data_IF_466990139781
#
_entry.id   IF_466990139781
#
_cell.length_a   1.000
_cell.length_b   1.000
_cell.length_c   1.000
_cell.angle_alpha   90.00
_cell.angle_beta   90.00
_cell.angle_gamma   90.00
#
_symmetry.space_group_name_H-M   'P 1'
#
loop_
_entity.id
_entity.type
_entity.pdbx_description
1 polymer ?
#
# COMPACT_ATOMS: atom_id res chain seq x y z
N UNK A 1 -12.56 -1.99 9.88
CA UNK A 1 -12.24 -1.00 8.36
C UNK A 1 -12.52 0.14 8.60
N UNK A 2 -12.49 1.07 7.52
CA UNK A 2 -12.58 2.56 7.45
C UNK A 2 -13.72 2.83 6.41
N UNK A 3 -14.54 3.98 7.02
CA UNK A 3 -15.86 4.15 6.69
C UNK A 3 -15.68 4.76 4.73
N UNK A 4 -16.68 4.89 4.11
CA UNK A 4 -16.52 5.52 2.51
C UNK A 4 -15.63 6.72 2.69
N UNK A 5 -16.05 8.06 3.80
CA UNK A 5 -14.84 8.89 3.52
C UNK A 5 -13.48 8.85 3.51
N UNK A 6 -13.16 7.64 4.37
CA UNK A 6 -11.43 7.47 3.94
C UNK A 6 -10.95 6.46 2.56
N UNK A 7 -11.81 6.26 1.79
CA UNK A 7 -11.38 6.00 0.75
C UNK A 7 -11.52 6.87 -0.76
N UNK A 8 -10.29 6.99 -1.20
CA UNK A 8 -10.49 7.74 -2.50
C UNK A 8 -10.44 6.77 -3.77
N UNK A 9 -10.99 6.70 -5.00
CA UNK A 9 -10.94 5.82 -5.97
C UNK A 9 -9.95 6.19 -6.79
N UNK A 10 -8.73 5.50 -7.00
CA UNK A 10 -7.68 5.91 -8.15
C UNK A 10 -7.54 4.68 -9.24
N UNK A 11 -7.00 5.01 -10.50
CA UNK A 11 -6.52 4.39 -11.58
C UNK A 11 -5.62 3.04 -11.29
N UNK A 12 -4.96 3.27 -10.29
CA UNK A 12 -3.83 1.93 -9.90
C UNK A 12 -3.20 2.61 -8.74
N UNK A 13 -2.73 1.29 -7.77
CA UNK A 13 -1.69 1.33 -7.07
C UNK A 13 -0.90 2.66 -6.97
N UNK A 14 -0.23 2.76 -7.97
CA UNK A 14 0.65 3.93 -8.49
C UNK A 14 0.30 4.96 -8.36
N UNK A 15 -1.07 5.14 -8.67
CA UNK A 15 -1.47 6.52 -8.13
C UNK A 15 -1.34 7.21 -6.98
N UNK A 16 -1.96 5.86 -6.29
CA UNK A 16 -2.01 5.93 -4.50
C UNK A 16 -0.36 6.29 -3.60
N UNK A 17 0.45 5.80 -4.45
CA UNK A 17 1.59 5.79 -4.11
C UNK A 17 2.35 7.06 -4.59
N UNK A 18 1.70 7.65 -5.13
CA UNK A 18 2.12 8.78 -5.75
C UNK A 18 1.56 9.73 -4.93
N UNK A 19 0.40 9.49 -4.48
CA UNK A 19 -0.41 10.33 -3.63
C UNK A 19 0.51 10.71 -2.04
N UNK A 20 0.92 9.60 -1.97
CA UNK A 20 1.40 9.17 -0.63
C UNK A 20 2.61 9.98 -0.83
N UNK A 21 3.37 9.80 -1.80
CA UNK A 21 4.85 10.15 -1.70
C UNK A 21 4.80 12.13 -2.28
N UNK A 22 3.87 12.38 -2.89
CA UNK A 22 3.43 13.99 -2.78
C UNK A 22 3.10 14.24 -1.74
N UNK A 23 2.55 13.87 -1.22
CA UNK A 23 1.36 14.33 -0.15
C UNK A 23 2.50 15.25 1.20
N UNK A 24 3.46 15.33 1.35
CA UNK A 24 4.68 15.99 2.38
C UNK A 24 4.89 16.90 1.52
N UNK A 25 5.27 18.33 2.65
CA UNK A 25 6.11 19.53 2.05
C UNK A 25 7.87 18.61 2.36
N UNK A 26 8.44 17.91 1.56
CA UNK A 26 9.79 17.61 1.43
C UNK A 26 10.70 18.81 1.31
N UNK A 27 11.53 18.56 2.47
CA UNK A 27 12.92 19.62 2.63
C UNK A 27 14.31 18.86 2.36
N UNK A 28 15.21 19.41 1.60
CA UNK A 28 16.63 18.82 1.65
C UNK A 28 16.95 18.05 2.90
N UNK A 29 17.81 16.76 2.92
CA UNK A 29 17.58 15.58 4.14
C UNK A 29 16.59 14.71 4.52
N UNK A 30 15.36 15.30 4.29
CA UNK A 30 14.46 14.67 4.63
C UNK A 30 14.19 12.83 3.81
N UNK A 31 14.31 11.85 5.18
CA UNK A 31 14.12 10.88 4.78
C UNK A 31 12.97 10.23 4.70
N UNK A 32 12.82 9.39 3.83
CA UNK A 32 11.77 8.48 3.47
C UNK A 32 12.74 6.55 3.52
N UNK A 33 11.99 5.92 4.34
CA UNK A 33 12.81 4.16 4.17
C UNK A 33 11.65 3.51 3.34
N UNK A 34 11.77 2.90 2.90
CA UNK A 34 11.82 1.64 1.77
C UNK A 34 12.59 0.18 2.02
N UNK A 35 11.95 -1.18 0.90
CA UNK A 35 12.62 -1.81 1.61
C UNK A 35 13.54 -2.71 0.29
N UNK A 36 14.11 -3.31 0.83
CA UNK A 36 14.92 -3.90 -0.83
C UNK A 36 14.02 -4.48 -1.65
N UNK A 37 13.10 -5.12 -1.57
CA UNK A 37 12.07 -5.74 -1.99
C UNK A 37 10.57 -4.92 -2.63
N UNK A 38 10.82 -3.92 -2.91
CA UNK A 38 9.46 -2.80 -3.06
C UNK A 38 9.50 -2.91 -4.94
N UNK A 39 7.99 -3.12 -5.28
CA UNK A 39 7.87 -2.73 -6.80
C UNK A 39 8.57 -1.43 -7.27
N UNK A 40 9.05 -0.91 -8.85
CA UNK A 40 9.62 -0.17 -9.05
C UNK A 40 8.21 1.02 -8.68
N UNK A 41 7.02 0.77 -8.41
CA UNK A 41 6.12 2.03 -8.93
C UNK A 41 6.22 2.62 -7.57
N UNK A 42 6.64 1.54 -6.16
CA UNK A 42 7.08 2.53 -4.82
C UNK A 42 8.83 2.42 -4.96
N UNK A 43 9.28 2.79 -5.65
CA UNK A 43 10.76 3.43 -5.43
C UNK A 43 10.97 4.89 -6.53
N UNK A 44 10.59 4.65 -7.98
CA UNK A 44 10.91 5.60 -8.94
C UNK A 44 9.88 7.11 -8.66
N UNK A 45 9.14 7.20 -8.00
CA UNK A 45 8.60 8.75 -7.20
C UNK A 45 9.71 9.12 -6.30
N UNK A 46 10.07 8.37 -5.50
CA UNK A 46 10.93 8.57 -4.22
C UNK A 46 12.47 8.94 -5.06
N UNK A 47 12.79 8.45 -6.34
CA UNK A 47 14.31 8.84 -6.97
C UNK A 47 13.79 10.41 -7.37
N UNK A 48 12.65 10.15 -8.06
CA UNK A 48 12.17 12.22 -8.28
C UNK A 48 11.94 12.69 -7.31
N UNK A 49 11.37 12.44 -6.14
CA UNK A 49 11.77 13.46 -4.79
C UNK A 49 12.84 13.72 -4.44
N UNK A 50 14.14 12.85 -4.57
CA UNK A 50 15.03 12.98 -4.20
C UNK A 50 15.65 14.17 -5.10
N UNK A 51 15.76 13.52 -6.37
CA UNK A 51 16.28 14.54 -7.49
C UNK A 51 15.66 16.25 -7.62
N UNK A 52 14.34 16.07 -7.18
CA UNK A 52 13.88 17.87 -7.13
C UNK A 52 13.96 18.12 -5.78
N UNK A 53 14.07 17.44 -4.69
CA UNK A 53 14.27 18.40 -3.39
C UNK A 53 15.11 17.87 -2.46
N UNK A 54 16.36 16.87 -2.89
CA UNK A 54 16.98 16.67 -2.16
C UNK A 54 17.00 15.56 -1.15
N UNK A 55 15.53 15.09 -0.86
CA UNK A 55 15.65 13.85 0.15
C UNK A 55 16.09 12.85 0.17
N UNK A 56 16.52 11.92 1.23
CA UNK A 56 17.44 11.14 1.65
C UNK A 56 16.51 9.70 1.55
N UNK A 57 17.01 8.78 0.41
CA UNK A 57 16.50 7.28 0.81
C UNK A 57 17.13 6.23 1.49
N UNK A 58 16.42 5.81 2.19
CA UNK A 58 16.67 5.11 3.46
C UNK A 58 16.60 3.36 2.86
N UNK A 59 17.48 2.27 3.32
CA UNK A 59 17.06 1.23 2.71
C UNK A 59 17.18 0.25 3.96
N UNK A 60 15.66 -0.40 4.25
CA UNK A 60 15.77 -1.67 4.99
C UNK A 60 16.17 -3.06 4.30
N UNK A 61 16.85 -4.23 5.21
CA UNK A 61 17.02 -5.43 4.23
C UNK A 61 15.76 -6.31 4.80
N UNK A 62 14.69 -6.87 4.30
CA UNK A 62 13.80 -7.54 4.33
C UNK A 62 14.57 -9.26 4.32
N UNK A 63 15.23 -9.66 3.98
CA UNK A 63 15.91 -10.86 4.16
C UNK A 63 17.13 -11.15 5.00
N UNK A 64 17.53 -10.46 5.65
CA UNK A 64 18.45 -10.16 6.65
C UNK A 64 18.23 -11.43 7.68
N UNK A 65 17.09 -11.43 8.03
CA UNK A 65 16.99 -12.62 8.69
C UNK A 65 16.87 -11.92 10.68
N UNK A 66 16.63 -10.29 10.60
CA UNK A 66 16.27 -9.50 11.76
C UNK A 66 14.90 -9.17 11.49
N UNK A 67 14.17 -8.51 12.65
CA UNK A 67 12.90 -8.32 12.58
C UNK A 67 12.51 -7.19 11.46
N UNK A 68 11.35 -7.19 10.83
CA UNK A 68 11.04 -5.87 10.74
C UNK A 68 11.27 -4.70 11.60
N UNK A 69 10.63 -4.43 12.44
CA UNK A 69 10.84 -3.84 13.51
C UNK A 69 12.10 -2.77 14.04
N UNK A 70 12.69 -4.17 14.21
CA UNK A 70 14.37 -4.06 14.35
C UNK A 70 15.26 -3.07 13.26
N UNK A 71 15.13 -3.52 11.81
CA UNK A 71 15.43 -3.37 10.74
C UNK A 71 14.95 -1.87 10.52
N UNK A 72 14.08 -1.58 10.82
CA UNK A 72 13.47 -0.40 10.78
C UNK A 72 13.83 0.73 11.61
N UNK A 73 13.93 0.13 13.04
CA UNK A 73 14.15 0.98 14.16
C UNK A 73 15.98 1.46 13.82
N UNK A 74 16.65 0.37 13.17
CA UNK A 74 17.93 0.91 12.75
C UNK A 74 18.34 1.62 12.41
N UNK A 75 17.72 1.90 11.59
CA UNK A 75 17.61 3.45 10.35
C UNK A 75 16.80 4.18 10.19
N UNK A 76 15.82 4.50 11.06
CA UNK A 76 15.04 5.93 11.69
C UNK A 76 16.29 6.42 12.31
N UNK A 77 15.84 8.08 11.86
CA UNK A 77 16.47 9.63 12.33
C UNK A 77 15.56 10.32 12.31
N UNK A 78 15.93 11.38 13.57
CA UNK A 78 14.96 13.07 13.31
C UNK A 78 14.61 13.67 11.77
N UNK A 79 15.15 12.89 10.43
CA UNK A 79 14.94 13.41 9.60
C UNK A 79 13.79 12.47 8.87
N UNK A 80 13.51 11.50 9.76
CA UNK A 80 13.02 10.52 8.48
C UNK A 80 11.50 10.53 9.27
N UNK A 81 10.43 11.31 7.26
CA UNK A 81 9.26 11.68 7.68
C UNK A 81 8.48 10.21 6.95
N UNK A 82 8.61 9.49 6.61
CA UNK A 82 7.68 8.35 5.93
C UNK A 82 8.25 7.38 6.03
N UNK A 83 7.64 6.11 6.01
CA UNK A 83 8.07 4.53 6.20
C UNK A 83 6.82 4.02 4.88
N UNK A 84 7.61 3.90 3.33
CA UNK A 84 6.71 3.04 2.50
C UNK A 84 7.14 1.65 1.78
N UNK A 85 6.52 0.69 1.92
CA UNK A 85 7.00 -0.76 1.96
C UNK A 85 5.76 -1.56 1.38
N UNK A 86 6.07 -2.70 1.09
CA UNK A 86 4.78 -3.79 -0.05
C UNK A 86 4.46 -4.40 1.25
N UNK A 87 3.00 -4.36 1.43
CA UNK A 87 1.98 -4.99 2.23
C UNK A 87 2.44 -6.69 2.32
N UNK A 88 2.63 -7.01 0.96
CA UNK A 88 3.09 -7.92 -0.13
C UNK A 88 4.20 -8.02 -0.99
N UNK A 89 5.27 -8.51 -0.88
CA UNK A 89 6.25 -8.67 -1.69
C UNK A 89 5.82 -9.14 -3.18
N UNK A 90 6.58 -9.04 -3.98
CA UNK A 90 6.57 -9.46 -5.11
C UNK A 90 7.52 -10.50 -5.58
N UNK A 91 8.07 -10.00 -5.28
CA UNK A 91 9.83 -10.50 -5.37
C UNK A 91 9.68 -12.25 -4.85
N UNK A 92 8.83 -12.33 -3.72
CA UNK A 92 8.97 -13.65 -3.32
C UNK A 92 7.89 -14.16 -2.77
N UNK A 93 6.64 -12.75 -2.52
CA UNK A 93 5.85 -13.13 -2.05
C UNK A 93 5.19 -12.90 -0.35
N UNK A 94 6.80 -12.82 0.48
CA UNK A 94 6.52 -12.55 2.05
C UNK A 94 5.39 -11.43 2.24
N UNK A 95 4.78 -12.12 3.29
CA UNK A 95 3.53 -11.17 3.42
C UNK A 95 4.33 -10.48 5.15
N UNK A 96 3.17 -8.83 5.21
CA UNK A 96 3.41 -8.28 6.00
C UNK A 96 2.46 -8.75 7.01
N UNK A 97 2.76 -9.54 8.17
CA UNK A 97 1.71 -9.69 9.01
C UNK A 97 0.68 -8.42 9.77
N UNK A 98 -0.42 -8.51 9.79
CA UNK A 98 -1.36 -7.13 10.77
C UNK A 98 -0.75 -7.27 12.35
N UNK A 99 0.05 -7.92 13.25
CA UNK A 99 0.54 -7.51 14.08
C UNK A 99 2.01 -6.69 14.13
N UNK A 100 3.07 -7.24 12.90
CA UNK A 100 3.94 -6.97 12.58
C UNK A 100 4.28 -5.79 12.08
N UNK A 101 2.73 -5.11 11.27
CA UNK A 101 2.36 -3.84 10.59
C UNK A 101 1.94 -3.04 11.96
N UNK A 102 0.64 -3.48 12.52
CA UNK A 102 0.33 -2.72 14.20
C UNK A 102 1.36 -1.88 15.13
N UNK A 103 2.43 -2.77 15.11
CA UNK A 103 3.57 -2.54 15.94
C UNK A 103 4.56 -1.70 15.57
N UNK A 104 4.91 -1.87 14.00
CA UNK A 104 5.34 -0.65 13.06
C UNK A 104 4.47 0.75 13.34
N UNK A 105 3.48 0.73 12.94
CA UNK A 105 2.83 1.68 12.77
C UNK A 105 2.71 2.47 14.56
N UNK A 106 2.39 1.68 15.81
CA UNK A 106 2.52 2.61 16.53
C UNK A 106 4.08 3.32 16.85
N UNK A 107 4.90 2.51 16.58
CA UNK A 107 6.54 3.12 16.55
C UNK A 107 6.70 4.39 15.62
N UNK A 108 5.76 4.54 14.79
CA UNK A 108 6.25 5.50 13.33
C UNK A 108 5.30 6.48 13.71
N UNK A 109 4.15 6.49 14.48
CA UNK A 109 2.88 7.01 14.99
C UNK A 109 3.50 8.07 16.39
N UNK A 110 4.17 6.92 17.04
CA UNK A 110 5.19 7.67 18.13
C UNK A 110 6.25 8.84 18.14
N UNK A 111 6.51 8.58 17.00
CA UNK A 111 7.96 9.81 16.16
C UNK A 111 7.11 10.58 15.24
N UNK A 112 5.55 10.81 15.13
CA UNK A 112 5.34 11.56 13.99
C UNK A 112 6.10 11.19 12.37
N UNK A 113 6.19 9.98 12.17
CA UNK A 113 6.19 9.67 10.69
C UNK A 113 5.42 8.69 10.37
N UNK A 114 5.40 9.08 8.94
CA UNK A 114 3.80 8.71 8.31
C UNK A 114 3.97 7.09 7.50
N UNK A 115 3.15 6.35 7.60
CA UNK A 115 3.22 5.27 7.69
C UNK A 115 1.91 5.14 6.36
N UNK A 116 3.17 4.35 4.90
CA UNK A 116 2.71 3.65 3.69
C UNK A 116 2.58 2.79 3.65
N UNK A 117 1.90 2.05 3.01
CA UNK A 117 1.58 -0.18 2.53
C UNK A 117 1.36 0.37 1.02
N UNK A 118 2.30 -0.28 0.42
CA UNK A 118 1.95 -1.08 -1.04
C UNK A 118 1.15 -2.12 -1.06
N UNK A 119 0.03 -1.39 -1.25
CA UNK A 119 -1.08 -3.15 -1.38
C UNK A 119 -1.51 -3.42 -2.43
N UNK A 120 -0.32 -3.87 -3.08
CA UNK A 120 -0.91 -4.04 -4.99
C UNK A 120 -1.09 -5.16 -4.91
N UNK A 121 -0.67 -5.98 -4.16
CA UNK A 121 -0.75 -7.77 -4.28
C UNK A 121 -1.02 -8.01 -3.01
N UNK A 122 -1.88 -6.95 -1.77
CA UNK A 122 -2.52 -7.49 -0.59
C UNK A 122 -4.17 -7.84 -1.27
N UNK A 123 -5.06 -7.03 -0.97
CA UNK A 123 -6.34 -7.14 -0.94
C UNK A 123 -6.68 -8.11 -1.83
N UNK A 124 -7.54 -9.49 -1.17
CA UNK A 124 -8.03 -11.28 -2.25
C UNK A 124 -6.57 -12.03 -2.08
N UNK A 125 -5.79 -11.53 -1.64
CA UNK A 125 -4.79 -12.32 -1.84
C UNK A 125 -4.29 -12.72 0.10
N UNK A 126 -4.23 -11.72 0.29
CA UNK A 126 -4.17 -11.93 2.18
C UNK A 126 -5.40 -11.18 2.87
N UNK A 127 -5.79 -11.96 3.58
CA UNK A 127 -6.60 -10.69 5.01
C UNK A 127 -6.11 -9.04 4.91
N UNK A 128 -6.89 -8.61 4.58
CA UNK A 128 -6.46 -6.85 4.68
C UNK A 128 -7.67 -6.24 5.96
N UNK A 129 -7.30 -5.88 7.00
CA UNK A 129 -8.17 -4.81 7.58
C UNK A 129 -7.61 -3.67 7.80
N UNK A 130 -7.69 -2.35 7.07
CA UNK A 130 -6.63 -1.23 6.90
C UNK A 130 -6.74 -0.33 8.85
N UNK A 131 -7.88 -1.03 9.54
CA UNK A 131 -7.93 -0.04 10.50
C UNK A 131 -7.12 -1.21 11.93
N UNK A 132 -6.61 -2.34 10.99
CA UNK A 132 -5.48 -3.19 12.30
C UNK A 132 -4.29 -3.33 11.68
N UNK A 133 -4.11 -2.79 10.24
CA UNK A 133 -2.21 -2.77 10.11
C UNK A 133 -1.81 -1.43 10.81
N UNK A 134 -2.34 -0.38 11.25
CA UNK A 134 -1.71 0.14 11.55
C UNK A 134 -1.32 1.54 11.11
N UNK A 135 -1.20 1.48 9.45
CA UNK A 135 -0.61 2.41 8.41
C UNK A 135 -1.65 3.70 8.46
N UNK A 136 -1.01 4.70 8.20
CA UNK A 136 -1.68 5.81 7.73
C UNK A 136 -2.26 6.28 6.78
N UNK A 137 -1.75 5.29 5.54
CA UNK A 137 -2.53 4.87 4.14
C UNK A 137 -2.09 4.00 3.71
N UNK A 138 -2.90 3.59 2.22
CA UNK A 138 -3.03 2.34 2.21
C UNK A 138 -3.16 2.18 0.41
N UNK A 139 -2.37 1.92 -0.46
CA UNK A 139 -2.32 2.13 -1.77
C UNK A 139 -2.64 0.44 -2.76
N UNK A 140 -3.87 0.19 -3.27
CA UNK A 140 -4.25 -1.11 -4.01
C UNK A 140 -4.80 -1.12 -5.38
N UNK A 141 -4.72 -1.90 -6.16
CA UNK A 141 -5.43 -1.70 -7.70
C UNK A 141 -6.34 -2.96 -7.50
N UNK A 142 -7.29 -3.16 -8.31
CA UNK A 142 -8.53 -3.82 -8.79
C UNK A 142 -8.41 -4.54 -9.44
N UNK A 143 -7.38 -4.60 -10.23
CA UNK A 143 -7.02 -5.36 -11.97
C UNK A 143 -6.18 -6.68 -11.28
N UNK A 144 -6.20 -7.02 -9.81
CA UNK A 144 -5.10 -8.00 -9.30
C UNK A 144 -6.22 -9.19 -8.69
N UNK A 145 -6.14 -9.38 -7.39
CA UNK A 145 -6.66 -10.39 -6.40
C UNK A 145 -7.99 -10.25 -6.53
N UNK A 146 -8.29 -8.89 -6.43
CA UNK A 146 -9.73 -8.42 -6.69
C UNK A 146 -10.75 -8.61 -8.11
N UNK A 147 -9.97 -9.11 -9.32
CA UNK A 147 -10.19 -9.45 -10.47
C UNK A 147 -11.16 -8.55 -11.00
N UNK A 148 -11.08 -7.10 -10.60
CA UNK A 148 -11.47 -6.03 -11.13
C UNK A 148 -10.60 -5.11 -12.37
N UNK A 149 -11.81 -4.92 -13.36
CA UNK A 149 -11.26 -4.03 -14.89
C UNK A 149 -9.74 -3.15 -14.36
N UNK A 150 -8.78 -3.48 -14.81
CA UNK A 150 -7.36 -2.37 -15.53
C UNK A 150 -7.74 -0.42 -15.34
N UNK A 151 -7.26 0.03 -14.77
CA UNK A 151 -7.81 1.64 -14.43
C UNK A 151 -8.51 1.91 -13.01
N UNK A 152 -8.48 1.02 -12.49
CA UNK A 152 -9.08 1.23 -11.19
C UNK A 152 -8.11 0.28 -10.05
N UNK A 153 -8.65 1.19 -8.91
CA UNK A 153 -7.22 1.04 -7.75
C UNK A 153 -8.24 2.04 -6.57
N UNK A 154 -7.54 1.57 -5.82
CA UNK A 154 -8.36 2.68 -4.31
C UNK A 154 -6.77 3.22 -3.02
N UNK A 155 -7.04 4.23 -2.54
CA UNK A 155 -6.18 5.08 -1.49
C UNK A 155 -6.79 4.93 -0.49
N UNK A 156 -6.86 4.13 0.39
CA UNK A 156 -7.49 4.53 2.30
C UNK A 156 -6.15 5.20 2.46
N UNK A 157 -6.96 6.18 3.56
CA UNK A 157 -6.19 7.12 4.18
C UNK A 157 -7.12 7.31 5.51
N UNK A 158 -6.36 7.14 6.78
CA UNK A 158 -7.20 7.87 8.08
C UNK A 158 -7.35 8.78 8.48
N UNK A 159 -8.98 8.90 8.87
CA UNK A 159 -9.47 10.02 9.07
C UNK A 159 -8.24 11.44 10.06
N UNK A 160 -7.29 11.12 10.79
CA UNK A 160 -6.63 12.22 11.09
C UNK A 160 -5.87 12.39 10.81
N UNK A 161 -5.30 11.75 9.29
CA UNK A 161 -4.19 12.55 8.56
C UNK A 161 -4.88 12.80 7.24
N UNK A 162 -6.18 13.75 7.22
CA UNK A 162 -6.53 13.94 5.60
C UNK A 162 -5.64 15.39 6.37
N UNK A 163 -6.03 16.20 7.08
CA UNK A 163 -5.04 17.70 7.26
C UNK A 163 -3.90 17.24 6.98
N UNK A 164 -3.08 16.53 7.40
CA UNK A 164 -1.18 16.05 7.20
C UNK A 164 -1.05 15.93 6.00
N UNK A 165 -1.91 15.35 5.06
CA UNK A 165 -1.61 14.92 3.85
C UNK A 165 -1.83 15.65 2.79
N UNK A 166 -1.16 16.55 2.21
CA UNK A 166 -1.15 17.43 1.12
C UNK A 166 -1.55 16.87 -0.20
N UNK A 167 -2.72 17.90 -0.58
CA UNK A 167 -3.15 17.20 -2.35
C UNK A 167 -2.33 17.10 -3.09
N UNK A 168 -1.52 16.36 -3.92
CA UNK A 168 -0.44 16.04 -5.00
C UNK A 168 -1.11 16.71 -6.39
N UNK A 169 -2.11 16.18 -6.23
CA UNK A 169 -3.50 16.52 -7.60
C UNK A 169 -4.65 17.11 -6.89
N UNK A 170 -4.55 18.68 -7.88
CA UNK A 170 -6.11 19.08 -7.30
C UNK A 170 -7.00 19.06 -8.70
N UNK A 171 -8.13 19.25 -8.69
CA UNK A 171 -9.03 19.68 -9.68
C UNK A 171 -10.22 19.77 -9.69
N UNK A 172 -11.40 19.93 -10.88
CA UNK A 172 -12.57 20.29 -10.42
C UNK A 172 -13.64 18.82 -9.15
N UNK A 173 -13.45 18.16 -8.96
CA UNK A 173 -13.24 17.09 -7.54
C UNK A 173 -12.72 17.14 -6.24
N UNK A 174 -12.14 18.01 -6.17
CA UNK A 174 -11.28 18.28 -5.10
C UNK A 174 -11.92 19.32 -3.73
N UNK A 175 -12.67 19.91 -4.63
CA UNK A 175 -13.32 20.71 -3.57
C UNK A 175 -14.61 20.33 -3.50
N UNK A 176 -14.89 21.42 -2.23
CA UNK A 176 -16.56 21.43 -1.39
C UNK A 176 -17.18 22.47 -2.33
N UNK A 177 -16.38 23.96 -2.02
CA UNK A 177 -16.68 25.33 -2.62
C UNK A 177 -15.56 25.39 -3.22
N UNK A 178 -15.90 26.36 -3.73
CA UNK A 178 -14.40 27.72 -4.62
C UNK A 178 -15.53 28.71 -4.99
N UNK A 179 -14.62 30.12 -5.84
CA UNK A 179 -15.18 31.15 -6.07
C UNK A 179 -13.63 31.63 -6.74
N UNK A 180 -14.26 32.50 -8.33
CA UNK A 180 -13.30 32.95 -8.89
C UNK A 180 -12.40 34.24 -8.45
N UNK A 181 -12.56 34.20 -7.33
CA UNK A 181 -11.75 35.70 -6.34
C UNK A 181 -10.65 35.01 -5.81
N UNK A 182 -10.39 33.64 -6.07
CA UNK A 182 -9.60 32.43 -4.95
C UNK A 182 -9.32 32.01 -3.66
N UNK A 183 -10.95 31.92 -3.73
CA UNK A 183 -11.37 30.97 -2.32
C UNK A 183 -11.70 29.86 -2.69
N UNK A 184 -11.11 28.37 -1.81
CA UNK A 184 -11.55 27.46 -2.08
C UNK A 184 -11.69 26.77 -0.59
N UNK A 185 -12.40 25.93 -0.85
CA UNK A 185 -12.48 24.25 0.35
C UNK A 185 -12.25 23.44 -0.16
N UNK A 186 -10.93 22.39 0.63
CA UNK A 186 -11.01 21.36 0.14
C UNK A 186 -12.15 20.43 0.30
N UNK A 187 -12.58 19.09 -0.11
CA UNK A 187 -13.95 18.16 0.74
C UNK A 187 -13.31 17.41 1.90
N UNK A 188 -14.14 17.66 2.69
CA UNK A 188 -13.76 16.57 4.03
C UNK A 188 -13.13 15.42 4.23
N UNK A 189 -12.87 14.86 2.84
CA UNK A 189 -12.79 13.15 2.91
C UNK A 189 -11.63 12.71 2.23
N UNK A 190 -11.52 11.64 1.98
CA UNK A 190 -10.49 11.26 0.81
C UNK A 190 -10.91 11.15 -0.48
N UNK A 191 -12.24 11.46 -0.68
CA UNK A 191 -12.69 11.77 -2.11
C UNK A 191 -12.05 13.19 -2.75
N UNK A 192 -11.32 13.89 -1.87
CA UNK A 192 -10.28 15.26 -2.46
C UNK A 192 -9.49 14.93 -3.16
N UNK A 193 -8.55 13.54 -3.72
CA UNK A 193 -7.55 12.74 -4.28
C UNK A 193 -8.24 12.66 -5.33
N UNK A 194 -9.92 12.19 -5.73
CA UNK A 194 -10.08 11.72 -7.03
C UNK A 194 -10.11 13.65 -7.67
N UNK A 195 -9.02 14.00 -8.40
CA UNK A 195 -9.07 15.45 -8.87
C UNK A 195 -10.04 15.71 -10.41
N UNK A 196 -10.29 14.39 -10.81
CA UNK A 196 -10.76 14.58 -12.52
C UNK A 196 -11.96 13.38 -12.45
N UNK A 197 -12.42 13.27 -13.81
CA UNK A 197 -13.41 12.57 -14.15
C UNK A 197 -12.78 10.91 -14.22
N UNK A 198 -13.43 10.39 -13.51
CA UNK A 198 -13.72 8.95 -13.36
C UNK A 198 -13.83 8.04 -14.86
N UNK A 199 -13.49 6.71 -14.87
CA UNK A 199 -14.35 5.86 -15.93
C UNK A 199 -15.16 5.04 -15.29
N UNK A 200 -16.61 5.82 -14.78
CA UNK A 200 -17.56 5.06 -14.03
C UNK A 200 -18.11 3.55 -14.46
N UNK A 201 -17.90 2.90 -16.07
CA UNK A 201 -18.37 1.90 -16.03
C UNK A 201 -17.15 0.85 -15.57
N UNK A 202 -15.74 1.18 -15.60
CA UNK A 202 -14.62 0.70 -15.39
C UNK A 202 -14.78 0.51 -13.47
N UNK A 203 -15.08 0.99 -12.30
CA UNK A 203 -15.46 1.33 -11.18
C UNK A 203 -17.01 0.83 -11.07
N UNK A 204 -18.01 0.55 -12.10
CA UNK A 204 -19.37 0.08 -11.87
C UNK A 204 -18.51 -1.81 -11.92
N UNK A 205 -17.59 -2.07 -13.12
CA UNK A 205 -17.13 -3.28 -13.19
C UNK A 205 -16.62 -3.66 -11.76
N UNK A 206 -15.42 -2.90 -11.15
CA UNK A 206 -14.59 -3.31 -9.97
C UNK A 206 -15.30 -3.41 -8.69
N UNK A 207 -16.71 -2.55 -8.23
CA UNK A 207 -17.84 -2.90 -7.85
C UNK A 207 -18.18 -4.29 -7.99
N UNK A 208 -18.49 -4.97 -9.07
CA UNK A 208 -19.08 -5.93 -9.38
C UNK A 208 -18.26 -7.25 -8.84
N UNK A 209 -17.07 -6.67 -9.10
CA UNK A 209 -15.92 -7.75 -8.98
C UNK A 209 -15.18 -8.07 -7.13
N UNK A 210 -15.73 -7.23 -6.51
CA UNK A 210 -15.32 -6.94 -4.92
C UNK A 210 -16.47 -7.86 -4.47
N UNK A 211 -17.84 -7.49 -5.07
CA UNK A 211 -18.85 -8.04 -4.24
C UNK A 211 -19.07 -9.44 -4.72
N UNK A 212 -18.58 -9.84 -5.38
CA UNK A 212 -18.53 -11.25 -6.52
C UNK A 212 -17.81 -12.25 -5.27
N UNK A 213 -16.45 -11.93 -5.13
CA UNK A 213 -15.19 -11.91 -4.36
C UNK A 213 -16.40 -12.33 -2.82
N UNK A 214 -16.91 -11.35 -2.75
CA UNK A 214 -17.25 -11.02 -1.38
C UNK A 214 -18.50 -12.22 -1.12
N UNK A 215 -19.32 -12.39 -2.54
CA UNK A 215 -20.36 -13.48 -2.11
C UNK A 215 -19.93 -14.72 -1.98
N UNK A 216 -18.52 -15.01 -2.97
CA UNK A 216 -17.60 -16.31 -2.56
C UNK A 216 -17.49 -16.52 -1.10
N UNK A 217 -17.38 -15.29 -0.18
CA UNK A 217 -16.29 -15.14 1.18
C UNK A 217 -15.35 -14.82 1.16
N UNK A 218 -14.39 -13.99 1.35
CA UNK A 218 -13.12 -13.48 1.35
C UNK A 218 -12.25 -15.01 1.93
N UNK A 219 -12.86 -15.85 3.21
CA UNK A 219 -12.14 -16.37 4.22
C UNK A 219 -12.03 -17.79 3.15
N UNK A 220 -12.88 -18.39 2.02
CA UNK A 220 -12.64 -19.51 1.61
C UNK A 220 -12.06 -18.87 -0.16
N UNK A 221 -11.73 -18.03 -0.02
CA UNK A 221 -11.18 -17.64 -1.11
C UNK A 221 -9.70 -17.93 -0.85
N UNK A 222 -9.19 -17.21 0.36
CA UNK A 222 -7.60 -17.30 1.15
C UNK A 222 -7.39 -18.26 1.46
N UNK A 223 -8.18 -19.17 1.80
CA UNK A 223 -7.93 -20.53 2.13
C UNK A 223 -7.73 -21.43 1.00
N UNK A 224 -8.45 -21.12 0.16
CA UNK A 224 -8.20 -21.99 -1.40
C UNK A 224 -6.75 -21.35 -1.94
N UNK A 225 -6.35 -20.09 -2.09
CA UNK A 225 -4.85 -19.58 -2.03
C UNK A 225 -3.64 -20.23 -1.03
N UNK A 226 -3.89 -20.66 -0.26
CA UNK A 226 -3.21 -21.01 1.02
C UNK A 226 -3.28 -22.56 0.39
N UNK A 227 -3.80 -23.42 0.45
CA UNK A 227 -4.05 -24.68 -0.08
C UNK A 227 -3.33 -25.07 -1.79
N UNK A 228 -3.42 -23.99 -2.56
CA UNK A 228 -2.66 -24.33 -3.60
C UNK A 228 -1.51 -23.53 -3.78
N UNK A 229 -1.14 -22.75 -2.75
CA UNK A 229 0.14 -22.75 -2.72
C UNK A 229 1.09 -23.42 -2.36
N UNK A 230 0.30 -24.27 -0.74
CA UNK A 230 1.11 -25.64 0.03
C UNK A 230 1.38 -26.64 -1.14
N UNK A 231 0.31 -26.86 -1.64
CA UNK A 231 0.12 -27.53 -3.25
C UNK A 231 1.39 -27.92 -4.12
N UNK A 232 1.40 -26.61 -4.44
CA UNK A 232 2.76 -26.24 -5.42
C UNK A 232 3.96 -26.19 -4.83
N UNK A 233 4.21 -25.88 -3.58
CA UNK A 233 5.13 -25.61 -2.84
C UNK A 233 5.71 -27.58 -2.68
N UNK A 234 5.30 -28.06 -2.30
CA UNK A 234 5.26 -29.27 -1.76
C UNK A 234 5.71 -30.13 -2.92
N UNK A 235 4.86 -30.18 -4.25
CA UNK A 235 5.27 -30.88 -5.50
C UNK A 235 6.05 -30.29 -6.02
N UNK A 236 6.69 -29.46 -5.86
CA UNK A 236 8.42 -28.48 -6.49
C UNK A 236 9.47 -28.92 -5.56
N UNK A 237 9.11 -28.88 -4.37
CA UNK A 237 9.73 -29.93 -3.53
C UNK A 237 10.43 -31.41 -3.43
N UNK A 238 9.39 -31.92 -3.99
CA UNK A 238 9.71 -32.78 -4.13
C UNK A 238 10.16 -33.69 -5.51
N UNK A 239 10.64 -32.50 -6.70
CA UNK A 239 11.25 -32.88 -7.40
C UNK A 239 12.44 -32.19 -7.00
N UNK A 240 13.86 -32.67 -7.74
CA UNK A 240 15.23 -32.63 -7.35
C UNK A 240 15.60 -31.36 -8.43
N UNK A 241 16.11 -30.26 -7.94
CA UNK A 241 16.64 -29.24 -8.56
C UNK A 241 15.67 -27.37 -8.39
N UNK A 242 14.78 -28.02 -7.53
CA UNK A 242 13.82 -26.55 -7.28
C UNK A 242 14.00 -26.58 -5.83
N UNK A 243 14.49 -24.95 -5.06
CA UNK A 243 14.38 -24.88 -4.10
C UNK A 243 13.37 -23.42 -3.60
N UNK A 244 12.73 -23.38 -2.93
CA UNK A 244 11.69 -22.39 -2.30
C UNK A 244 12.48 -21.16 -2.07
N UNK A 245 12.04 -20.09 -3.10
CA UNK A 245 12.71 -18.70 -2.36
C UNK A 245 11.51 -17.63 -1.42
N UNK A 246 10.67 -17.99 -1.63
CA UNK A 246 9.61 -17.64 -0.64
C UNK A 246 9.62 -17.95 1.14
N UNK A 247 9.14 -17.34 1.93
CA UNK A 247 9.00 -17.75 3.17
C UNK A 247 8.47 -18.84 3.15
N UNK A 248 9.11 -19.78 4.33
CA UNK A 248 8.72 -21.62 4.22
C UNK A 248 8.11 -21.27 5.33
N UNK A 249 7.79 -20.23 6.62
CA UNK A 249 6.41 -20.37 7.18
C UNK A 249 5.21 -19.38 6.65
N UNK A 250 3.79 -20.39 6.60
CA UNK A 250 3.01 -20.34 6.45
C UNK A 250 2.35 -19.02 6.58
N UNK A 251 2.45 -18.46 7.46
CA UNK A 251 1.87 -17.13 8.00
C UNK A 251 2.40 -16.03 7.51
N UNK A 252 3.98 -15.99 6.62
CA UNK A 252 4.58 -15.15 5.98
C UNK A 252 4.38 -15.24 4.43
N UNK A 253 3.30 -16.21 4.19
CA UNK A 253 3.22 -16.72 2.56
C UNK A 253 1.99 -15.65 2.05
N UNK A 254 2.28 -15.38 0.79
CA UNK A 254 0.50 -15.04 -0.17
C UNK A 254 0.51 -15.83 -0.94
N UNK A 255 -0.38 -15.55 -1.80
CA UNK A 255 -0.68 -16.27 -2.72
C UNK A 255 0.70 -16.55 -3.77
N UNK A 256 1.82 -15.19 -3.82
CA UNK A 256 2.76 -15.03 -4.61
C UNK A 256 3.44 -16.41 -4.31
N UNK A 257 4.46 -16.76 -4.74
CA UNK A 257 5.29 -18.31 -4.57
C UNK A 257 6.75 -17.90 -5.46
N UNK A 258 7.53 -17.98 -5.69
CA UNK A 258 8.77 -18.13 -6.00
C UNK A 258 9.56 -19.25 -5.71
N UNK A 259 9.92 -20.45 -6.70
CA UNK A 259 10.88 -21.53 -6.54
C UNK A 259 12.37 -21.29 -7.16
#
# INVERSE_FOLDING_TARGET
GVGPDGVALTHSTSEGISIAAWSLNWERGDEVVLSNQEHPANVVPWYVLRDRFGIVIREINLDSGTSLLDEVRGVLSSRTRMVSISHVSRNNGRRLRTDESAELGELLRSRGIVYHLDGAQGPGCVEVDFGHLGCDCYSTCGHKWLLGPKGTGAFFVRDDMLDRLQLSWSGSHSHSTMDYEGSYSLLPSAARYEFGTRALADFAGFHTAVSWVEELGFDRVLSRIQHLVSYAVESAEARTGFGLASPRVEADRSGVFVL
#
